data_IF_556435366573
#
_entry.id   IF_556435366573
#
_cell.length_a   1.000
_cell.length_b   1.000
_cell.length_c   1.000
_cell.angle_alpha   90.00
_cell.angle_beta   90.00
_cell.angle_gamma   90.00
#
_symmetry.space_group_name_H-M   'P 1'
#
loop_
_entity.id
_entity.type
_entity.pdbx_description
1 polymer ?
#
# COMPACT_ATOMS: atom_id res chain seq x y z
N UNK A 1 -28.43 -35.17 -32.23
CA UNK A 1 -29.08 -33.94 -31.44
C UNK A 1 -27.53 -34.14 -31.51
N UNK A 2 -27.48 -32.55 -31.92
CA UNK A 2 -25.97 -31.79 -31.97
C UNK A 2 -26.45 -30.78 -30.44
N UNK A 3 -25.71 -30.99 -29.27
CA UNK A 3 -25.65 -30.07 -27.79
C UNK A 3 -24.93 -29.03 -28.66
N UNK A 4 -24.99 -27.91 -28.32
CA UNK A 4 -24.97 -26.67 -28.84
C UNK A 4 -24.52 -26.07 -26.82
N UNK A 5 -23.43 -26.25 -26.84
CA UNK A 5 -23.07 -25.68 -25.31
C UNK A 5 -22.45 -24.13 -25.35
N UNK A 6 -23.20 -23.53 -24.93
CA UNK A 6 -23.37 -21.45 -25.32
C UNK A 6 -21.61 -21.88 -24.73
N UNK A 7 -21.05 -21.10 -25.49
CA UNK A 7 -19.58 -20.62 -25.15
C UNK A 7 -19.82 -19.31 -24.23
N UNK A 8 -19.57 -19.31 -23.02
CA UNK A 8 -19.68 -18.11 -22.16
C UNK A 8 -18.55 -17.75 -22.58
N UNK A 9 -18.56 -16.44 -23.36
CA UNK A 9 -17.65 -15.55 -23.68
C UNK A 9 -17.27 -14.70 -22.07
N UNK A 10 -16.28 -14.88 -21.43
CA UNK A 10 -16.02 -13.67 -20.21
C UNK A 10 -15.30 -12.81 -21.00
N UNK A 11 -15.71 -11.93 -21.43
CA UNK A 11 -15.20 -10.65 -21.48
C UNK A 11 -14.37 -10.15 -20.53
N UNK A 12 -13.13 -10.42 -20.61
CA UNK A 12 -11.54 -10.04 -20.32
C UNK A 12 -12.40 -7.80 -20.38
N UNK A 13 -13.16 -7.95 -19.50
CA UNK A 13 -13.14 -5.71 -19.08
C UNK A 13 -11.95 -5.94 -18.87
N UNK A 14 -10.82 -5.44 -20.00
CA UNK A 14 -9.95 -4.44 -19.71
C UNK A 14 -10.51 -3.48 -18.58
N UNK A 15 -9.84 -3.64 -17.47
CA UNK A 15 -9.89 -2.92 -16.09
C UNK A 15 -9.57 -1.50 -16.52
N UNK A 16 -10.13 -0.50 -17.05
CA UNK A 16 -9.38 1.23 -17.40
C UNK A 16 -8.71 1.57 -16.09
N UNK A 17 -7.71 1.49 -15.93
CA UNK A 17 -6.82 1.48 -15.17
C UNK A 17 -6.31 3.14 -15.50
N UNK A 18 -6.16 3.88 -14.06
CA UNK A 18 -5.58 5.21 -14.46
C UNK A 18 -4.75 5.22 -13.61
N UNK A 19 -3.29 5.32 -14.27
CA UNK A 19 -2.00 5.58 -13.79
C UNK A 19 -1.37 7.54 -13.53
N UNK A 20 -1.81 7.71 -11.84
CA UNK A 20 -1.86 8.91 -11.47
C UNK A 20 0.07 8.93 -10.82
N UNK A 21 0.69 9.87 -11.28
CA UNK A 21 1.70 10.45 -10.50
C UNK A 21 1.76 10.94 -9.16
N UNK A 22 2.69 10.93 -7.81
CA UNK A 22 2.69 11.80 -6.43
C UNK A 22 4.08 12.28 -6.51
N UNK A 23 5.19 11.43 -7.36
CA UNK A 23 6.78 11.82 -7.55
C UNK A 23 7.79 11.84 -8.42
N UNK A 24 8.51 12.02 -8.44
CA UNK A 24 9.36 11.73 -10.30
C UNK A 24 10.14 9.82 -10.02
N UNK A 25 10.29 9.56 -9.23
CA UNK A 25 10.56 8.25 -8.97
C UNK A 25 9.95 7.38 -10.24
N UNK A 26 9.86 6.54 -10.55
CA UNK A 26 9.21 5.84 -11.49
C UNK A 26 8.38 4.46 -10.69
N UNK A 27 8.53 4.21 -9.50
CA UNK A 27 7.39 3.89 -8.07
C UNK A 27 6.66 4.32 -7.74
N UNK A 28 6.62 5.50 -7.59
CA UNK A 28 6.31 6.87 -7.17
C UNK A 28 4.37 6.88 -7.87
N UNK A 29 4.04 6.18 -7.85
CA UNK A 29 2.57 6.05 -8.94
C UNK A 29 1.57 5.30 -7.68
N UNK A 30 0.17 5.82 -8.88
CA UNK A 30 -0.96 5.16 -7.85
C UNK A 30 -1.95 4.61 -9.28
N UNK A 31 -2.64 3.74 -8.94
CA UNK A 31 -3.22 2.82 -10.29
C UNK A 31 -4.84 3.37 -9.23
N UNK A 32 -5.52 4.12 -10.23
CA UNK A 32 -6.83 4.08 -9.65
C UNK A 32 -7.95 3.09 -10.51
N UNK A 33 -8.62 2.94 -10.16
CA UNK A 33 -10.06 1.81 -10.47
C UNK A 33 -11.19 2.46 -10.05
N UNK A 34 -11.97 2.73 -11.11
CA UNK A 34 -13.21 3.34 -11.06
C UNK A 34 -14.50 2.55 -10.56
N UNK A 35 -14.81 2.77 -9.50
CA UNK A 35 -16.22 2.26 -8.83
C UNK A 35 -17.03 3.22 -9.00
N UNK A 36 -18.92 3.01 -9.01
CA UNK A 36 -19.88 3.46 -9.47
C UNK A 36 -20.50 4.16 -7.80
N UNK A 37 -19.78 4.07 -6.96
CA UNK A 37 -20.13 5.28 -5.25
C UNK A 37 -18.92 5.96 -5.47
N UNK A 38 -19.35 6.71 -4.31
CA UNK A 38 -18.45 7.69 -3.46
C UNK A 38 -17.31 7.13 -3.03
N UNK A 39 -17.53 5.99 -2.35
CA UNK A 39 -16.32 5.37 -1.30
C UNK A 39 -14.89 5.09 -1.78
N UNK A 40 -14.26 5.10 -1.04
CA UNK A 40 -12.78 5.14 -1.25
C UNK A 40 -11.89 4.38 -0.79
N UNK A 41 -11.39 3.41 -1.57
CA UNK A 41 -10.18 2.41 -0.53
C UNK A 41 -8.86 2.26 -1.22
N UNK A 42 -8.07 2.50 -0.32
CA UNK A 42 -6.94 2.49 -0.97
C UNK A 42 -5.82 1.27 0.03
N UNK A 43 -5.30 0.85 -0.98
CA UNK A 43 -4.47 -0.37 -0.84
C UNK A 43 -2.84 -0.19 -1.27
N UNK A 44 -2.28 -1.04 -0.23
CA UNK A 44 -0.70 -1.13 -0.33
C UNK A 44 -0.55 -2.62 -0.24
N UNK A 45 0.69 -2.77 -1.53
CA UNK A 45 1.00 -4.10 -1.15
C UNK A 45 2.30 -4.33 -0.67
N UNK A 46 2.09 -5.58 -0.29
CA UNK A 46 3.28 -6.37 0.93
C UNK A 46 4.76 -6.27 -0.08
N UNK A 47 5.59 -6.92 0.54
CA UNK A 47 6.86 -8.03 -0.41
C UNK A 47 8.31 -7.20 0.33
N UNK A 48 7.75 -6.93 1.92
CA UNK A 48 9.56 -6.99 2.82
C UNK A 48 9.76 -5.70 2.34
N UNK A 49 9.04 -5.07 1.97
CA UNK A 49 9.55 -3.52 1.62
C UNK A 49 10.85 -3.67 0.17
N UNK A 50 11.35 -4.72 0.22
CA UNK A 50 12.14 -5.27 -1.14
C UNK A 50 11.53 -5.33 -2.37
N UNK A 51 10.36 -5.75 -2.43
CA UNK A 51 10.00 -6.70 -3.82
C UNK A 51 7.79 -5.98 -3.45
N UNK A 52 7.63 -6.67 -4.92
CA UNK A 52 6.04 -6.44 -4.91
C UNK A 52 5.94 -5.24 -5.77
N UNK A 53 4.74 -4.87 -6.29
CA UNK A 53 4.45 -4.00 -7.27
C UNK A 53 2.78 -3.60 -7.21
N UNK A 54 2.41 -3.20 -7.18
CA UNK A 54 0.72 -2.23 -6.89
C UNK A 54 -0.20 -3.38 -8.07
N UNK A 55 0.87 -3.99 -9.07
CA UNK A 55 0.01 -4.73 -10.00
C UNK A 55 0.31 -6.31 -10.17
N UNK A 56 1.15 -6.69 -8.99
CA UNK A 56 1.70 -8.18 -9.67
C UNK A 56 1.64 -9.30 -8.63
N UNK A 57 -0.23 -8.75 -7.82
CA UNK A 57 -0.01 -9.97 -6.93
C UNK A 57 -1.64 -10.24 -7.34
N UNK A 58 -2.03 -11.59 -7.76
CA UNK A 58 -3.39 -12.12 -8.05
C UNK A 58 -4.47 -12.06 -7.12
N UNK A 59 -3.63 -11.97 -5.95
CA UNK A 59 -5.07 -11.51 -5.13
C UNK A 59 -5.19 -10.50 -4.82
N UNK A 60 -4.08 -9.33 -5.30
CA UNK A 60 -4.63 -7.89 -5.30
C UNK A 60 -5.83 -7.60 -6.68
N UNK A 61 -5.53 -8.47 -7.68
CA UNK A 61 -6.71 -8.58 -8.52
C UNK A 61 -7.78 -8.92 -8.56
N UNK A 62 -7.56 -10.20 -7.35
CA UNK A 62 -9.44 -10.46 -7.07
C UNK A 62 -9.96 -9.86 -5.98
N UNK A 63 -9.01 -8.94 -5.20
CA UNK A 63 -9.75 -7.72 -4.03
C UNK A 63 -10.34 -6.66 -5.34
N UNK A 64 -9.23 -6.69 -6.04
CA UNK A 64 -10.16 -4.93 -6.91
C UNK A 64 -11.10 -5.24 -7.59
N UNK A 65 -11.41 -6.64 -8.37
CA UNK A 65 -12.61 -7.36 -8.74
C UNK A 65 -13.92 -7.05 -7.24
N UNK A 66 -13.28 -7.91 -6.52
CA UNK A 66 -14.33 -7.64 -5.47
C UNK A 66 -15.10 -6.30 -5.09
N UNK A 67 -13.49 -5.44 -4.44
CA UNK A 67 -14.13 -4.00 -4.25
C UNK A 67 -14.43 -3.39 -5.21
N UNK A 68 -14.44 -3.19 -7.00
CA UNK A 68 -14.63 -2.54 -7.63
C UNK A 68 -15.88 -2.86 -8.17
N UNK A 69 -16.37 -4.25 -8.74
CA UNK A 69 -17.59 -4.49 -9.27
C UNK A 69 -18.38 -5.20 -8.74
N UNK A 70 -18.22 -5.35 -7.15
CA UNK A 70 -19.56 -6.02 -6.40
C UNK A 70 -19.83 -4.93 -4.98
N UNK A 71 -18.32 -4.01 -4.29
CA UNK A 71 -18.77 -3.56 -3.40
C UNK A 71 -18.83 -2.06 -4.10
N UNK A 72 -18.51 -1.65 -5.39
CA UNK A 72 -18.46 -0.01 -6.32
C UNK A 72 -17.73 0.59 -5.57
N UNK A 73 -16.77 0.61 -4.57
CA UNK A 73 -15.71 1.25 -4.61
C UNK A 73 -14.69 1.85 -5.40
N UNK A 74 -14.57 2.99 -5.29
CA UNK A 74 -12.70 3.80 -6.01
C UNK A 74 -11.73 2.87 -5.12
N UNK A 75 -11.09 2.29 -6.23
CA UNK A 75 -9.81 1.76 -5.79
C UNK A 75 -8.63 2.24 -6.01
N UNK A 76 -7.91 2.95 -5.09
CA UNK A 76 -6.26 3.15 -4.80
C UNK A 76 -5.33 2.48 -4.94
N UNK A 77 -4.26 2.06 -5.84
CA UNK A 77 -3.41 1.19 -5.27
C UNK A 77 -1.78 1.83 -5.21
N UNK A 78 -1.03 2.05 -4.27
CA UNK A 78 -0.09 2.80 -3.96
C UNK A 78 0.79 1.80 -4.46
N UNK A 79 2.45 2.76 -5.57
CA UNK A 79 2.97 1.81 -5.54
C UNK A 79 4.47 2.93 -4.69
N UNK A 80 5.26 1.95 -4.34
CA UNK A 80 6.26 2.99 -3.29
C UNK A 80 7.84 2.27 -3.76
N UNK A 81 8.74 3.44 -3.35
CA UNK A 81 10.16 2.98 -3.71
C UNK A 81 10.34 1.32 -2.64
N UNK A 82 10.95 0.45 -3.35
CA UNK A 82 11.38 -0.59 -3.00
C UNK A 82 12.62 -0.94 -3.09
N UNK A 83 13.54 -2.04 -2.74
CA UNK A 83 14.53 -2.04 -2.24
C UNK A 83 15.37 -2.00 -0.97
N UNK A 84 16.79 -2.43 -1.13
CA UNK A 84 17.76 -2.24 -0.13
C UNK A 84 18.18 -0.43 0.48
N UNK A 85 17.67 -0.62 1.83
CA UNK A 85 17.81 0.89 2.67
C UNK A 85 17.02 2.09 1.57
N UNK A 86 16.22 1.33 1.69
CA UNK A 86 14.84 2.54 1.24
C UNK A 86 14.28 2.26 1.94
N UNK A 87 13.96 2.21 4.05
CA UNK A 87 13.27 2.49 4.71
C UNK A 87 12.52 3.62 5.40
N UNK A 88 13.05 4.96 5.39
CA UNK A 88 12.63 6.01 5.21
C UNK A 88 11.83 7.11 3.70
N UNK A 89 12.36 6.32 2.77
CA UNK A 89 11.85 6.52 1.83
C UNK A 89 10.33 6.24 1.50
N UNK A 90 9.92 4.80 1.64
CA UNK A 90 8.82 3.82 1.36
C UNK A 90 8.02 4.68 1.89
N UNK A 91 7.98 5.12 3.32
CA UNK A 91 6.77 5.52 4.35
C UNK A 91 6.84 6.83 4.32
N UNK A 92 7.84 8.04 3.39
CA UNK A 92 7.42 9.16 3.27
C UNK A 92 6.50 9.24 1.80
N UNK A 93 6.99 8.14 1.01
CA UNK A 93 6.27 7.68 -0.82
C UNK A 93 4.89 7.40 -0.41
N UNK A 94 4.43 6.88 0.63
CA UNK A 94 3.11 6.54 0.74
C UNK A 94 2.37 7.22 1.74
N UNK A 95 3.08 7.98 2.40
CA UNK A 95 1.90 9.22 2.99
C UNK A 95 2.06 10.44 1.86
N UNK A 96 2.83 10.78 0.75
CA UNK A 96 2.61 11.34 -0.10
C UNK A 96 1.86 10.80 -1.54
N UNK A 97 1.66 9.65 -1.58
CA UNK A 97 0.66 9.14 -1.77
C UNK A 97 -0.54 9.05 -1.65
N UNK A 98 -0.95 8.89 -0.47
CA UNK A 98 -1.94 8.86 0.19
C UNK A 98 -2.84 10.61 0.67
N UNK A 99 -1.85 12.04 0.24
CA UNK A 99 -1.69 13.28 0.36
C UNK A 99 -2.59 13.23 -0.86
N UNK A 100 -1.69 12.59 -2.34
CA UNK A 100 -2.08 12.74 -3.80
C UNK A 100 -3.32 11.94 -4.25
N UNK A 101 -4.23 11.06 -2.93
CA UNK A 101 -5.29 10.17 -3.37
C UNK A 101 -6.36 11.03 -2.76
N UNK A 102 -5.92 12.07 -1.59
CA UNK A 102 -7.68 12.69 -0.87
C UNK A 102 -7.68 13.96 -2.04
N UNK A 103 -6.38 14.46 -2.38
CA UNK A 103 -6.83 15.34 -3.60
C UNK A 103 -7.05 14.71 -4.76
N UNK A 104 -6.84 14.04 -5.23
CA UNK A 104 -7.86 12.98 -6.39
C UNK A 104 -9.25 12.75 -5.97
N UNK A 105 -9.40 12.38 -4.81
CA UNK A 105 -11.05 12.28 -4.58
C UNK A 105 -11.93 13.24 -4.60
N UNK A 106 -11.18 14.35 -4.08
CA UNK A 106 -11.69 15.86 -3.80
C UNK A 106 -12.11 16.40 -5.06
N UNK A 107 -11.28 16.28 -6.40
CA UNK A 107 -11.30 16.48 -7.75
C UNK A 107 -12.55 15.56 -8.58
N UNK A 108 -12.76 14.50 -8.38
CA UNK A 108 -13.68 13.64 -8.41
C UNK A 108 -14.98 13.27 -8.25
N UNK A 109 -15.20 14.12 -6.94
CA UNK A 109 -16.16 14.03 -5.78
C UNK A 109 -16.56 12.94 -5.35
N UNK A 110 -15.41 12.54 -4.78
CA UNK A 110 -15.41 11.22 -3.85
C UNK A 110 -15.33 11.72 -2.25
N UNK A 111 -16.00 10.43 -1.72
CA UNK A 111 -15.59 10.97 -0.23
C UNK A 111 -14.79 10.45 0.26
N UNK A 112 -14.30 12.30 0.85
CA UNK A 112 -12.85 12.00 1.52
C UNK A 112 -13.08 11.70 3.23
N UNK A 113 -14.32 11.70 3.71
CA UNK A 113 -14.47 11.28 5.22
C UNK A 113 -14.35 10.25 5.85
N UNK A 114 -14.43 9.06 4.16
CA UNK A 114 -14.41 7.55 4.85
C UNK A 114 -13.37 6.80 4.00
N UNK A 115 -12.36 7.51 4.04
CA UNK A 115 -10.95 6.60 2.92
C UNK A 115 -10.71 5.60 4.28
N UNK A 116 -10.70 4.31 3.35
CA UNK A 116 -10.29 3.05 4.26
C UNK A 116 -8.76 2.71 4.19
N UNK A 117 -7.95 2.86 4.73
CA UNK A 117 -6.79 2.46 4.10
C UNK A 117 -6.47 0.56 4.11
N UNK A 118 -6.07 0.16 3.35
CA UNK A 118 -5.57 -1.37 3.69
C UNK A 118 -3.83 -1.76 3.34
N UNK A 119 -3.67 -2.77 3.79
CA UNK A 119 -2.54 -3.48 3.51
C UNK A 119 -1.89 -4.56 3.79
N UNK A 120 -1.25 -5.19 3.30
CA UNK A 120 -0.49 -6.77 3.64
C UNK A 120 0.80 -6.45 3.90
N UNK A 121 1.32 -7.24 4.85
CA UNK A 121 2.96 -7.52 5.07
C UNK A 121 3.77 -6.31 5.65
N UNK A 122 4.85 -5.66 4.49
CA UNK A 122 4.86 -4.32 4.40
C UNK A 122 3.89 -3.36 4.06
N UNK A 123 2.92 -4.20 3.45
CA UNK A 123 1.57 -2.82 3.13
C UNK A 123 0.97 -2.47 4.41
N UNK A 124 0.65 -3.41 5.11
CA UNK A 124 0.36 -3.29 6.33
C UNK A 124 0.90 -2.43 7.29
N UNK A 125 2.17 -2.38 7.67
CA UNK A 125 3.50 -1.35 8.37
C UNK A 125 2.99 0.28 7.48
N UNK A 126 2.73 0.15 6.26
CA UNK A 126 2.99 1.23 5.40
C UNK A 126 1.76 1.79 5.75
N UNK A 127 0.36 1.01 5.71
CA UNK A 127 -0.77 1.02 5.91
C UNK A 127 -1.15 1.58 7.84
N UNK A 128 -0.17 1.60 8.51
CA UNK A 128 -0.31 1.58 9.88
C UNK A 128 0.31 3.37 9.91
N UNK A 129 1.63 3.42 9.03
CA UNK A 129 1.85 4.11 8.93
C UNK A 129 1.61 5.84 8.57
N UNK A 130 0.73 5.68 7.49
CA UNK A 130 -0.03 6.63 7.31
C UNK A 130 -1.47 7.03 8.23
N UNK A 131 -1.80 5.87 8.84
CA UNK A 131 -3.18 6.45 9.86
C UNK A 131 -2.54 6.92 11.27
N UNK A 132 -1.28 6.35 12.11
CA UNK A 132 -0.73 6.90 13.34
C UNK A 132 0.58 7.95 13.15
N UNK A 133 0.91 8.11 12.04
CA UNK A 133 2.01 9.47 11.77
C UNK A 133 1.53 10.70 11.93
N UNK A 134 2.19 11.51 12.90
CA UNK A 134 1.81 12.66 13.55
C UNK A 134 2.50 13.54 12.37
N UNK A 135 1.10 14.66 12.09
CA UNK A 135 1.83 15.93 11.02
C UNK A 135 3.42 16.24 10.61
N UNK A 136 3.84 16.31 11.99
CA UNK A 136 4.73 17.36 12.26
C UNK A 136 6.30 16.61 11.50
N UNK A 137 6.54 15.57 10.85
CA UNK A 137 7.54 14.89 10.34
C UNK A 137 7.63 15.14 9.02
N UNK A 138 6.51 15.21 8.01
CA UNK A 138 6.87 15.33 6.83
C UNK A 138 6.36 16.08 6.34
N UNK A 139 6.99 17.92 6.10
CA UNK A 139 7.31 18.87 5.66
C UNK A 139 6.89 19.02 4.15
N UNK A 140 7.23 18.09 3.30
CA UNK A 140 6.84 17.74 2.03
C UNK A 140 5.15 17.09 1.80
N UNK A 141 4.55 16.67 2.74
CA UNK A 141 3.67 15.71 2.28
C UNK A 141 2.61 15.68 3.73
N UNK A 142 2.23 17.28 3.69
CA UNK A 142 1.11 16.96 4.81
C UNK A 142 -0.07 16.45 4.53
N UNK A 143 -0.47 15.79 5.46
CA UNK A 143 -1.75 15.18 4.97
C UNK A 143 -2.98 15.94 5.59
N UNK A 144 -3.59 16.32 4.82
CA UNK A 144 -5.07 16.73 4.33
C UNK A 144 -6.17 16.38 5.45
N UNK A 145 -6.19 15.37 5.29
CA UNK A 145 -6.99 14.57 6.15
C UNK A 145 -6.37 12.94 6.29
N UNK A 146 -6.74 12.69 7.49
CA UNK A 146 -6.43 11.03 8.06
C UNK A 146 -7.44 10.49 7.83
N UNK A 147 -7.18 9.19 7.25
CA UNK A 147 -8.06 7.87 6.75
C UNK A 147 -8.91 7.49 7.76
N UNK A 148 -10.57 7.35 7.42
CA UNK A 148 -11.06 6.56 8.64
C UNK A 148 -11.23 5.55 9.39
N UNK A 149 -10.74 5.11 8.70
CA UNK A 149 -10.06 3.48 9.37
C UNK A 149 -8.64 2.83 8.49
N UNK A 150 -7.88 2.27 9.44
CA UNK A 150 -6.65 1.57 8.82
C UNK A 150 -7.13 -0.45 8.83
N UNK A 151 -6.61 -0.90 7.43
CA UNK A 151 -6.94 -2.24 7.82
C UNK A 151 -5.47 -2.88 7.72
N UNK A 152 -5.13 -3.48 8.91
CA UNK A 152 -3.29 -4.19 8.85
C UNK A 152 -3.84 -5.44 8.52
N UNK A 153 -3.28 -6.30 7.31
CA UNK A 153 -3.55 -7.53 7.64
C UNK A 153 -2.12 -8.19 7.96
N UNK A 154 -1.62 -8.69 8.78
CA UNK A 154 -0.74 -8.91 9.43
C UNK A 154 0.80 -8.48 8.78
N UNK A 155 0.53 -6.91 8.86
CA UNK A 155 1.73 -5.88 8.94
C UNK A 155 2.53 -5.80 10.27
N UNK A 156 3.71 -5.41 9.57
CA UNK A 156 5.23 -5.88 11.03
C UNK A 156 4.60 -4.45 11.51
N UNK A 157 4.36 -4.44 13.12
CA UNK A 157 4.12 -3.20 14.38
C UNK A 157 5.34 -2.52 14.90
N UNK A 158 6.55 -3.59 15.49
CA UNK A 158 7.70 -3.53 15.33
C UNK A 158 8.96 -3.89 14.60
N UNK A 159 9.21 -3.21 14.18
CA UNK A 159 10.53 -3.13 13.41
C UNK A 159 12.15 -4.17 14.30
N UNK A 160 12.33 -3.49 15.33
CA UNK A 160 13.53 -4.26 15.89
C UNK A 160 12.81 -5.47 16.15
N UNK A 161 11.83 -5.55 16.93
CA UNK A 161 11.93 -7.38 17.82
C UNK A 161 11.25 -8.43 16.31
N UNK A 162 10.89 -7.27 15.18
CA UNK A 162 10.34 -8.30 13.81
C UNK A 162 12.00 -8.76 13.34
N UNK A 163 13.16 -7.86 13.30
CA UNK A 163 14.27 -8.17 12.85
C UNK A 163 14.95 -9.10 13.62
N UNK A 164 14.99 -9.29 14.95
CA UNK A 164 15.70 -10.25 16.05
C UNK A 164 14.62 -11.40 15.50
N UNK A 165 13.79 -11.02 15.13
CA UNK A 165 12.57 -12.33 15.43
C UNK A 165 13.55 -13.47 14.23
N UNK A 166 13.63 -12.76 13.04
CA UNK A 166 13.65 -13.02 11.53
C UNK A 166 15.46 -13.54 11.42
N UNK A 167 16.09 -13.30 12.87
CA UNK A 167 17.71 -13.49 12.78
C UNK A 167 17.17 -14.94 13.61
N UNK A 168 17.00 -15.13 14.37
CA UNK A 168 17.04 -16.31 15.39
C UNK A 168 15.92 -17.49 14.63
N UNK A 169 14.87 -17.42 13.27
CA UNK A 169 14.18 -18.01 12.37
C UNK A 169 15.10 -18.79 11.68
N UNK A 170 15.69 -19.95 11.65
CA UNK A 170 16.55 -21.12 10.47
C UNK A 170 15.51 -20.60 9.23
N UNK A 171 14.45 -20.71 9.30
CA UNK A 171 13.53 -20.35 8.16
C UNK A 171 13.78 -19.38 7.00
N UNK A 172 14.00 -18.13 7.24
CA UNK A 172 14.56 -17.08 6.92
C UNK A 172 15.73 -16.68 6.81
N UNK A 173 16.57 -17.58 7.08
CA UNK A 173 18.60 -17.39 7.24
C UNK A 173 18.91 -16.59 5.84
N UNK A 174 17.96 -17.01 4.76
CA UNK A 174 18.34 -16.10 3.76
C UNK A 174 18.95 -14.86 3.27
N UNK A 175 17.80 -13.85 4.13
CA UNK A 175 18.07 -12.93 4.53
C UNK A 175 16.74 -12.15 4.94
N UNK A 176 17.24 -11.52 6.17
CA UNK A 176 16.43 -10.64 7.09
C UNK A 176 16.43 -9.28 6.28
N UNK A 177 14.90 -9.28 5.76
CA UNK A 177 14.47 -8.57 4.73
C UNK A 177 14.76 -6.97 5.65
N UNK A 178 13.63 -6.73 7.02
CA UNK A 178 13.85 -5.91 7.65
C UNK A 178 15.58 -5.52 7.96
N UNK A 179 16.85 -5.86 7.81
CA UNK A 179 18.22 -4.99 8.21
C UNK A 179 18.49 -4.88 6.89
N UNK A 180 17.88 -5.60 5.93
CA UNK A 180 18.05 -5.23 4.58
C UNK A 180 17.67 -3.89 3.63
N UNK A 181 16.25 -3.42 4.04
CA UNK A 181 15.23 -2.52 3.98
C UNK A 181 16.18 -0.96 5.11
N UNK A 182 16.68 -1.26 6.12
CA UNK A 182 17.16 -0.58 6.72
C UNK A 182 18.36 0.08 6.72
N UNK A 183 18.82 1.25 6.27
CA UNK A 183 20.01 1.90 5.54
C UNK A 183 20.79 1.82 6.43
N UNK A 184 22.60 1.83 5.87
CA UNK A 184 23.30 1.89 7.22
C UNK A 184 23.55 2.66 7.98
N UNK A 185 23.51 4.08 7.83
CA UNK A 185 22.91 5.17 8.69
C UNK A 185 22.92 5.29 9.70
N UNK A 186 21.31 4.37 10.07
CA UNK A 186 20.74 4.21 11.10
C UNK A 186 20.90 2.96 11.78
N UNK A 187 20.90 2.46 13.11
CA UNK A 187 20.77 1.75 13.49
C UNK A 187 19.42 1.08 13.96
N UNK A 188 19.37 -0.27 14.24
CA UNK A 188 18.03 -0.78 14.25
C UNK A 188 17.48 -0.27 15.21
N UNK A 189 17.63 0.10 16.43
CA UNK A 189 16.97 0.76 17.35
C UNK A 189 16.38 2.31 17.21
N UNK A 190 17.15 2.86 16.52
CA UNK A 190 16.66 4.43 15.41
C UNK A 190 15.62 3.95 14.58
N UNK A 191 15.88 3.15 13.47
CA UNK A 191 15.21 2.63 12.28
C UNK A 191 13.91 2.77 13.31
N UNK A 192 13.83 1.72 14.28
CA UNK A 192 12.66 0.90 15.25
C UNK A 192 11.17 2.29 15.57
N UNK A 193 12.46 3.34 16.15
CA UNK A 193 11.97 4.13 17.38
C UNK A 193 11.18 5.20 15.97
N UNK A 194 11.88 5.42 14.53
CA UNK A 194 11.29 5.73 13.32
C UNK A 194 9.63 5.71 12.72
N UNK A 195 9.67 4.28 12.94
CA UNK A 195 9.53 3.73 11.49
C UNK A 195 8.72 2.78 11.91
N UNK A 196 8.70 2.19 13.32
CA UNK A 196 7.67 1.49 13.85
C UNK A 196 6.61 2.01 14.19
N UNK A 197 4.91 1.75 13.92
CA UNK A 197 3.92 1.82 14.30
C UNK A 197 3.45 1.69 15.86
N UNK A 198 4.20 1.06 16.59
CA UNK A 198 4.34 0.96 18.08
C UNK A 198 4.66 2.23 19.03
N UNK A 199 5.61 3.40 18.17
CA UNK A 199 5.79 4.39 18.71
C UNK A 199 5.33 5.77 18.26
#
# INVERSE_FOLDING_TARGET
FILLIPLIIFSDQELNIEEISYGDHKKQKIDFYKGSSDKVLVWIHGGGWLYGDKRADRWIQRFQNHFVDHKKFNVFMIGYRIGDSTAPDAVNDVICAYKRIVEEALQRDLSTKDIVVAGASAGGHLALMIGLKRDKENKNCMLIRKPKAVINLFGITDIEETAKFLDETKFFKASNYVRRWIPAELTLKEASKKLSPIY
#
